data_IF_514195100687
#
_entry.id   IF_514195100687
#
_cell.length_a   1.000
_cell.length_b   1.000
_cell.length_c   1.000
_cell.angle_alpha   90.00
_cell.angle_beta   90.00
_cell.angle_gamma   90.00
#
_symmetry.space_group_name_H-M   'P 1'
#
loop_
_entity.id
_entity.type
_entity.pdbx_description
1 polymer ?
#
# COMPACT_ATOMS: atom_id res chain seq x y z
N UNK A 1 -21.60 -14.51 -14.49
CA UNK A 1 -20.90 -14.83 -13.91
C UNK A 1 -19.79 -13.62 -12.93
N UNK A 2 -20.11 -13.27 -11.71
CA UNK A 2 -19.31 -11.97 -11.55
C UNK A 2 -17.81 -11.87 -11.36
N UNK A 3 -17.34 -10.99 -11.85
CA UNK A 3 -15.53 -10.74 -12.00
C UNK A 3 -14.64 -11.12 -10.80
N UNK A 4 -15.36 -10.82 -9.69
CA UNK A 4 -14.30 -11.65 -8.28
C UNK A 4 -14.31 -13.47 -8.43
N UNK A 5 -15.64 -14.33 -8.85
CA UNK A 5 -15.58 -15.70 -9.21
C UNK A 5 -14.23 -15.93 -10.16
N UNK A 6 -14.29 -15.06 -11.37
CA UNK A 6 -13.04 -15.22 -12.38
C UNK A 6 -11.87 -14.89 -11.81
N UNK A 7 -11.54 -13.68 -11.01
CA UNK A 7 -10.00 -13.45 -9.94
C UNK A 7 -10.15 -14.82 -9.41
N UNK A 8 -11.43 -15.24 -8.64
CA UNK A 8 -11.10 -16.17 -7.31
C UNK A 8 -10.34 -17.62 -8.16
N UNK A 9 -10.96 -17.91 -9.57
CA UNK A 9 -11.18 -18.86 -10.06
C UNK A 9 -9.21 -18.77 -10.94
N UNK A 10 -8.72 -17.68 -11.17
CA UNK A 10 -7.75 -17.54 -11.90
C UNK A 10 -6.66 -17.93 -10.91
N UNK A 11 -7.23 -17.41 -9.40
CA UNK A 11 -6.03 -17.52 -8.36
C UNK A 11 -5.84 -18.86 -8.29
N UNK A 12 -7.16 -19.93 -8.13
CA UNK A 12 -6.83 -21.01 -7.87
C UNK A 12 -6.37 -22.08 -8.68
N UNK A 13 -6.17 -21.81 -10.05
CA UNK A 13 -5.76 -22.36 -10.85
C UNK A 13 -4.44 -21.88 -11.19
N UNK A 14 -3.45 -21.70 -10.45
CA UNK A 14 -2.50 -21.04 -10.39
C UNK A 14 -1.40 -22.17 -9.36
N UNK A 15 -1.58 -23.37 -9.52
CA UNK A 15 -0.89 -24.71 -9.59
C UNK A 15 0.50 -24.20 -9.69
N UNK A 16 0.85 -22.65 -8.88
CA UNK A 16 2.50 -22.89 -9.18
C UNK A 16 3.22 -24.32 -7.95
N UNK A 17 2.92 -25.40 -9.02
CA UNK A 17 4.25 -26.29 -8.77
C UNK A 17 5.71 -25.46 -8.01
N UNK A 18 6.06 -25.13 -6.71
CA UNK A 18 6.93 -25.14 -6.18
C UNK A 18 8.22 -25.76 -6.25
N UNK A 19 8.97 -25.44 -7.22
CA UNK A 19 10.51 -26.37 -6.90
C UNK A 19 10.96 -25.81 -5.74
N UNK A 20 11.09 -26.96 -5.19
CA UNK A 20 12.01 -26.51 -3.86
C UNK A 20 13.50 -26.40 -4.26
N UNK A 21 14.06 -25.03 -4.16
CA UNK A 21 15.30 -24.60 -3.75
C UNK A 21 14.87 -23.34 -3.28
N UNK A 22 15.35 -23.42 -1.61
CA UNK A 22 15.73 -22.32 -1.20
C UNK A 22 15.33 -20.97 -0.87
N UNK A 23 14.43 -20.63 -2.34
CA UNK A 23 13.96 -19.10 -2.49
C UNK A 23 12.05 -19.38 -2.48
N UNK A 24 11.76 -18.98 -0.90
CA UNK A 24 10.24 -19.44 -0.93
C UNK A 24 9.82 -17.89 -1.68
N UNK A 25 8.37 -18.11 -2.66
CA UNK A 25 7.33 -17.69 -2.93
C UNK A 25 6.64 -17.35 -1.69
N UNK A 26 6.00 -16.11 -1.88
CA UNK A 26 4.92 -15.44 -0.65
C UNK A 26 3.65 -15.58 -1.72
N UNK A 27 2.50 -15.64 -1.09
CA UNK A 27 1.83 -15.15 -1.74
C UNK A 27 0.62 -14.82 -0.84
N UNK A 28 -0.11 -13.61 -1.14
CA UNK A 28 -1.27 -13.42 0.11
C UNK A 28 -2.92 -12.95 -0.77
N UNK A 29 -3.40 -13.09 0.00
CA UNK A 29 -5.00 -12.62 -0.43
C UNK A 29 -5.22 -11.65 0.24
N UNK A 30 -5.68 -10.47 -0.08
CA UNK A 30 -6.77 -9.35 0.75
C UNK A 30 -7.90 -9.54 0.45
N UNK A 31 -8.59 -9.18 1.49
CA UNK A 31 -10.69 -8.94 1.01
C UNK A 31 -10.84 -7.82 1.98
N UNK A 32 -11.16 -7.06 2.28
CA UNK A 32 -11.54 -6.13 2.96
C UNK A 32 -12.78 -4.56 2.60
N UNK A 33 -12.89 -3.65 3.68
CA UNK A 33 -13.52 -2.36 3.48
C UNK A 33 -12.41 -1.18 3.68
N UNK A 34 -12.76 -0.26 3.21
CA UNK A 34 -12.28 1.41 3.19
C UNK A 34 -13.16 2.37 3.79
N UNK A 35 -13.27 2.95 4.59
CA UNK A 35 -14.22 4.03 4.51
C UNK A 35 -13.89 5.44 3.32
N UNK A 36 -12.13 5.16 3.25
CA UNK A 36 -11.36 6.10 2.08
C UNK A 36 -10.38 5.35 1.68
N UNK A 37 -10.22 5.19 0.28
CA UNK A 37 -9.09 4.68 -0.65
C UNK A 37 -8.41 6.08 -0.69
N UNK A 38 -7.13 5.45 -0.19
CA UNK A 38 -5.71 6.66 0.05
C UNK A 38 -5.00 6.09 -0.73
N UNK A 39 -4.47 6.97 -1.79
CA UNK A 39 -3.16 6.97 -2.35
C UNK A 39 -2.36 8.25 -1.98
N UNK A 40 -1.22 7.51 -1.81
CA UNK A 40 0.02 9.10 -1.18
C UNK A 40 -0.87 10.21 -0.39
N UNK A 41 -1.51 9.24 0.83
CA UNK A 41 -2.46 9.90 2.23
C UNK A 41 -3.56 10.91 0.90
N UNK A 42 -3.68 10.99 -0.01
CA UNK A 42 -4.89 11.89 -0.78
C UNK A 42 -5.89 11.08 -0.87
N UNK A 43 -7.50 11.18 -0.53
CA UNK A 43 -8.70 10.81 -0.70
C UNK A 43 -8.88 10.26 -2.06
N UNK A 44 -8.73 9.51 -2.47
CA UNK A 44 -8.99 9.20 -3.86
C UNK A 44 -10.65 8.58 -3.97
N UNK A 45 -11.46 7.58 -3.13
CA UNK A 45 -12.40 6.89 -3.36
C UNK A 45 -13.12 6.96 -2.04
N UNK A 46 -14.67 7.17 -1.72
CA UNK A 46 -15.37 6.57 -0.41
C UNK A 46 -16.02 5.02 -0.41
N UNK A 47 -15.88 4.42 0.72
CA UNK A 47 -16.87 3.73 0.91
C UNK A 47 -16.49 2.59 -0.14
N UNK A 48 -15.10 2.15 0.14
CA UNK A 48 -14.88 0.73 -1.22
C UNK A 48 -14.65 -0.46 -0.69
N UNK A 49 -15.24 -1.67 -1.15
CA UNK A 49 -14.37 -3.19 -1.05
C UNK A 49 -13.25 -2.81 -1.37
N UNK A 50 -12.56 -3.81 -0.93
CA UNK A 50 -10.74 -3.97 -1.27
C UNK A 50 -10.72 -5.68 -1.79
N UNK A 51 -10.27 -5.37 -2.91
CA UNK A 51 -9.49 -7.09 -2.96
C UNK A 51 -8.22 -6.75 -3.52
N UNK A 52 -7.13 -7.62 -3.33
CA UNK A 52 -6.11 -7.41 -3.16
C UNK A 52 -5.35 -8.69 -3.26
N UNK A 53 -4.29 -8.70 -4.23
CA UNK A 53 -3.03 -9.99 -4.60
C UNK A 53 -2.14 -9.18 -4.33
N UNK A 54 -0.81 -9.92 -3.29
CA UNK A 54 0.01 -9.62 -3.32
C UNK A 54 1.11 -10.80 -3.55
N UNK A 55 2.04 -11.21 -4.25
CA UNK A 55 3.01 -12.71 -4.82
C UNK A 55 4.72 -11.57 -4.32
N UNK A 56 5.28 -11.95 -3.62
CA UNK A 56 6.25 -12.04 -3.11
C UNK A 56 7.44 -13.13 -2.97
N UNK A 57 8.87 -12.88 -3.75
CA UNK A 57 9.97 -13.43 -3.60
C UNK A 57 11.65 -13.30 -2.93
N UNK A 58 12.42 -13.79 -2.69
CA UNK A 58 13.25 -13.38 -2.30
C UNK A 58 14.38 -13.95 -3.10
N UNK A 59 15.10 -13.06 -3.81
CA UNK A 59 16.65 -13.59 -4.87
C UNK A 59 17.40 -13.20 -4.48
N UNK A 60 18.94 -13.96 -4.38
CA UNK A 60 20.08 -12.98 -4.13
C UNK A 60 19.99 -11.89 -2.74
N UNK A 61 19.18 -11.52 -2.08
CA UNK A 61 19.25 -10.71 -1.14
C UNK A 61 17.92 -9.98 -1.24
N UNK A 62 17.32 -9.58 -2.65
CA UNK A 62 16.45 -8.33 -2.76
C UNK A 62 15.33 -9.15 -3.11
N UNK A 63 14.29 -8.37 -2.27
CA UNK A 63 12.71 -8.42 -2.39
C UNK A 63 11.86 -7.85 -3.62
N UNK A 64 11.43 -9.44 -4.43
CA UNK A 64 10.96 -8.77 -5.27
C UNK A 64 9.28 -8.82 -4.76
N UNK A 65 8.47 -8.01 -5.74
CA UNK A 65 6.70 -7.74 -4.91
C UNK A 65 6.14 -7.54 -6.27
N UNK A 66 4.73 -8.75 -6.77
CA UNK A 66 3.94 -8.21 -7.51
C UNK A 66 2.67 -8.02 -6.60
N UNK A 67 2.11 -6.54 -6.87
CA UNK A 67 0.40 -6.67 -6.13
C UNK A 67 -0.02 -5.89 -7.15
N UNK A 68 -1.35 -6.98 -6.68
CA UNK A 68 -2.42 -6.17 -7.80
C UNK A 68 -3.82 -5.60 -6.48
N UNK A 69 -4.45 -4.77 -7.01
CA UNK A 69 -5.25 -4.42 -6.64
C UNK A 69 -6.76 -3.88 -6.85
N UNK A 70 -7.72 -4.61 -6.85
CA UNK A 70 -9.31 -4.22 -7.22
C UNK A 70 -10.42 -3.22 -6.24
N UNK A 71 -10.66 -2.41 -6.64
CA UNK A 71 -12.07 -1.68 -5.83
C UNK A 71 -13.14 -0.96 -6.53
N UNK A 72 -13.76 -1.94 -6.06
CA UNK A 72 -15.52 -1.77 -6.27
C UNK A 72 -15.83 -0.85 -5.75
N UNK A 73 -15.88 0.43 -6.61
CA UNK A 73 -16.99 1.93 -5.27
C UNK A 73 -18.11 1.63 -5.82
N UNK A 74 -19.31 1.96 -4.45
CA UNK A 74 -20.71 1.57 -4.60
C UNK A 74 -21.00 2.68 -5.89
N UNK A 75 -20.59 3.98 -6.13
CA UNK A 75 -20.60 4.57 -6.87
C UNK A 75 -20.92 3.82 -8.58
N UNK A 76 -20.35 3.43 -8.89
CA UNK A 76 -20.63 2.50 -10.24
C UNK A 76 -19.09 2.82 -10.78
N UNK A 77 -17.66 3.23 -10.59
CA UNK A 77 -16.62 3.38 -11.03
C UNK A 77 -15.57 2.55 -10.11
N UNK A 78 -15.45 1.48 -11.27
CA UNK A 78 -14.34 0.58 -10.29
C UNK A 78 -12.64 1.19 -10.38
N UNK A 79 -11.66 0.73 -9.20
CA UNK A 79 -10.30 1.25 -9.98
C UNK A 79 -9.64 0.01 -9.22
N UNK A 80 -8.76 -0.80 -10.28
CA UNK A 80 -7.26 -0.89 -10.16
C UNK A 80 -5.98 -0.40 -10.04
N UNK A 81 -4.97 -0.65 -9.36
CA UNK A 81 -4.60 -0.76 -8.95
C UNK A 81 -2.89 -2.12 -9.32
N UNK A 82 -1.96 -1.92 -10.05
CA UNK A 82 -1.04 -3.17 -10.00
C UNK A 82 0.61 -2.60 -9.70
N UNK A 83 1.06 -3.10 -9.19
CA UNK A 83 2.49 -3.32 -9.27
C UNK A 83 3.79 -3.73 -8.80
N UNK A 84 4.85 -3.62 -9.40
CA UNK A 84 5.74 -3.72 -9.16
C UNK A 84 7.16 -3.40 -8.09
N UNK A 85 7.49 -4.29 -7.20
CA UNK A 85 8.72 -3.85 -6.63
C UNK A 85 9.93 -4.28 -6.54
N UNK A 86 10.77 -3.78 -5.95
CA UNK A 86 12.16 -4.54 -5.54
C UNK A 86 13.00 -3.65 -3.99
N UNK A 87 13.28 -4.34 -3.31
CA UNK A 87 13.70 -4.04 -2.27
C UNK A 87 15.01 -4.61 -1.72
N UNK A 88 15.77 -4.16 -0.97
CA UNK A 88 17.14 -4.67 -0.40
C UNK A 88 17.44 -3.99 1.05
N UNK A 89 18.08 -4.98 1.84
CA UNK A 89 18.00 -3.91 3.25
C UNK A 89 19.67 -4.19 3.32
N UNK A 90 20.61 -3.60 3.86
CA UNK A 90 22.08 -3.65 4.34
C UNK A 90 22.14 -3.50 5.57
N UNK A 91 22.95 -4.33 6.23
CA UNK A 91 23.65 -4.28 7.31
C UNK A 91 24.70 -2.95 7.14
N UNK A 92 24.43 -2.15 8.58
CA UNK A 92 25.37 -0.90 8.62
C UNK A 92 26.18 -1.14 9.90
N UNK A 93 25.34 -1.11 11.29
CA UNK A 93 25.76 -1.76 12.06
C UNK A 93 25.14 -2.77 12.78
N UNK A 94 25.25 -3.37 13.79
CA UNK A 94 25.02 -4.70 14.29
C UNK A 94 23.25 -4.79 14.63
N UNK A 95 22.65 -3.67 14.88
CA UNK A 95 21.48 -2.87 15.06
C UNK A 95 20.51 -2.46 14.52
N UNK A 96 21.55 -2.02 13.06
CA UNK A 96 20.82 -0.57 12.09
C UNK A 96 21.33 -1.26 10.96
N UNK A 97 19.96 -1.32 10.16
CA UNK A 97 19.95 -1.41 8.52
C UNK A 97 19.34 -0.12 7.69
N UNK A 98 20.03 -0.55 6.35
CA UNK A 98 19.47 0.66 5.65
C UNK A 98 18.57 -0.47 4.48
N UNK A 99 17.28 -0.11 4.45
CA UNK A 99 16.28 -0.55 3.56
C UNK A 99 16.21 0.34 2.23
N UNK A 100 16.66 0.03 1.43
CA UNK A 100 16.31 0.61 0.04
C UNK A 100 15.12 -0.57 -0.82
N UNK A 101 14.12 0.86 -0.94
CA UNK A 101 12.45 0.21 -2.33
C UNK A 101 12.94 0.97 -3.28
N UNK A 102 12.24 0.16 -4.37
CA UNK A 102 12.08 0.63 -5.40
C UNK A 102 10.80 0.25 -6.04
N UNK A 103 10.16 0.89 -6.83
CA UNK A 103 8.83 0.45 -7.44
C UNK A 103 8.01 1.42 -8.27
N UNK A 104 7.00 0.59 -9.28
CA UNK A 104 6.21 1.23 -10.31
C UNK A 104 5.02 0.61 -10.11
N UNK A 105 3.76 1.40 -10.30
CA UNK A 105 2.23 1.42 -9.91
C UNK A 105 1.50 1.92 -10.79
N UNK A 106 0.57 1.10 -12.06
CA UNK A 106 -0.26 1.40 -12.92
C UNK A 106 -1.44 1.85 -11.85
N UNK A 107 -1.74 2.95 -11.85
CA UNK A 107 -3.63 3.25 -11.34
C UNK A 107 -4.58 3.80 -12.31
N UNK A 108 -5.38 2.40 -12.21
CA UNK A 108 -7.05 2.86 -13.35
C UNK A 108 -8.03 3.27 -12.56
N UNK A 109 -7.96 4.11 -12.90
CA UNK A 109 -9.34 4.68 -12.19
C UNK A 109 -10.84 5.17 -13.09
N UNK A 110 -11.89 4.58 -12.67
CA UNK A 110 -12.88 4.46 -13.22
C UNK A 110 -13.45 5.96 -12.88
N UNK A 111 -13.09 6.95 -12.42
CA UNK A 111 -13.78 8.13 -12.75
C UNK A 111 -12.97 8.71 -13.60
N UNK A 112 -14.08 9.10 -14.02
CA UNK A 112 -14.20 10.08 -15.61
C UNK A 112 -13.24 11.83 -14.94
N UNK A 113 -13.13 11.85 -13.99
CA UNK A 113 -12.49 12.92 -13.53
C UNK A 113 -10.92 13.25 -13.27
N UNK A 114 -10.74 11.61 -12.47
CA UNK A 114 -9.12 10.94 -12.74
C UNK A 114 -9.08 10.46 -13.85
N UNK A 115 -7.26 10.81 -14.33
CA UNK A 115 -6.35 10.32 -15.38
C UNK A 115 -6.11 9.35 -15.18
N UNK A 116 -5.80 8.10 -15.26
CA UNK A 116 -4.93 6.44 -15.48
C UNK A 116 -3.84 7.16 -15.85
N UNK A 117 -2.74 6.83 -14.44
CA UNK A 117 -1.18 7.08 -14.14
C UNK A 117 -0.48 6.22 -13.64
N UNK A 118 0.82 6.34 -13.92
CA UNK A 118 1.89 5.43 -13.13
C UNK A 118 2.67 6.13 -12.55
N UNK A 119 2.81 5.60 -11.51
CA UNK A 119 3.58 6.03 -10.20
C UNK A 119 5.16 5.11 -10.10
N UNK A 120 5.74 5.99 -10.21
CA UNK A 120 7.42 5.68 -9.77
C UNK A 120 7.80 6.03 -8.52
N UNK A 121 8.40 5.14 -7.95
CA UNK A 121 8.72 5.55 -6.21
C UNK A 121 10.11 5.28 -5.62
N UNK A 122 10.71 5.77 -5.34
CA UNK A 122 11.46 5.09 -4.15
C UNK A 122 11.87 5.73 -2.48
N UNK A 123 12.12 4.10 -2.08
CA UNK A 123 12.00 4.50 -0.61
C UNK A 123 13.56 4.26 0.21
N UNK A 124 13.86 5.01 1.05
CA UNK A 124 15.11 4.72 2.00
C UNK A 124 14.85 5.13 3.39
N UNK A 125 14.75 3.67 4.55
CA UNK A 125 14.49 3.67 5.73
C UNK A 125 15.73 3.24 6.61
N UNK A 126 15.74 3.90 7.85
CA UNK A 126 16.50 3.00 8.26
C UNK A 126 16.68 2.04 9.75
N UNK A 127 15.95 1.40 9.29
CA UNK A 127 15.38 0.21 10.23
C UNK A 127 16.31 -0.17 11.42
N UNK A 128 15.84 -0.39 13.16
CA UNK A 128 16.44 -0.49 14.00
C UNK A 128 15.23 -1.03 14.73
N UNK A 129 15.74 -1.21 16.05
CA UNK A 129 14.72 -1.92 17.18
C UNK A 129 13.56 -0.60 17.65
N UNK A 130 13.51 0.52 17.67
CA UNK A 130 12.69 0.68 17.97
C UNK A 130 11.85 2.29 17.67
N UNK A 131 12.34 2.74 16.13
CA UNK A 131 11.97 3.13 15.54
C UNK A 131 12.18 3.36 13.73
N UNK A 132 11.07 3.19 12.43
CA UNK A 132 12.22 3.14 11.12
C UNK A 132 11.66 4.60 10.89
N UNK A 133 12.62 5.66 10.72
CA UNK A 133 12.55 6.55 9.89
C UNK A 133 12.57 6.35 8.22
N UNK A 134 12.10 6.96 7.16
CA UNK A 134 12.27 7.24 5.93
C UNK A 134 12.02 8.38 5.40
N UNK A 135 12.27 8.16 4.01
CA UNK A 135 12.18 9.14 3.26
C UNK A 135 11.49 8.27 1.57
N UNK A 136 10.15 8.49 1.30
CA UNK A 136 9.89 8.08 -0.27
C UNK A 136 9.71 9.35 -1.14
N UNK A 137 11.01 9.05 -2.28
CA UNK A 137 10.34 9.80 -3.29
C UNK A 137 9.14 9.74 -4.14
N UNK A 138 8.02 10.21 -4.93
CA UNK A 138 7.44 9.34 -5.77
C UNK A 138 6.81 10.67 -7.08
N UNK A 139 7.20 10.17 -8.05
CA UNK A 139 6.75 10.51 -9.57
C UNK A 139 5.57 10.01 -10.68
N UNK A 140 5.05 10.61 -10.53
CA UNK A 140 3.59 10.48 -11.40
C UNK A 140 3.80 10.83 -12.86
N UNK A 141 3.96 9.94 -13.41
CA UNK A 141 4.45 10.22 -15.10
C UNK A 141 3.87 11.07 -16.31
N UNK A 142 2.06 10.56 -16.13
CA UNK A 142 1.52 11.05 -17.11
C UNK A 142 0.69 12.30 -16.47
N UNK A 143 0.79 12.41 -15.57
CA UNK A 143 1.01 14.03 -14.52
C UNK A 143 1.53 15.19 -14.05
N UNK A 144 3.25 14.49 -14.98
CA UNK A 144 4.17 15.16 -14.02
C UNK A 144 4.51 15.63 -13.21
N UNK A 145 4.07 15.06 -11.95
CA UNK A 145 3.84 15.63 -10.72
C UNK A 145 4.78 14.38 -9.88
N UNK A 146 5.35 15.43 -8.99
CA UNK A 146 6.60 15.13 -8.10
C UNK A 146 6.40 15.12 -6.52
N UNK A 147 6.63 14.09 -6.09
CA UNK A 147 6.45 14.58 -4.47
C UNK A 147 7.47 13.57 -3.59
N UNK A 148 7.54 13.68 -2.38
CA UNK A 148 8.37 13.33 -1.19
C UNK A 148 7.03 13.43 -0.22
N UNK A 149 7.34 11.93 0.74
CA UNK A 149 7.07 11.64 2.18
C UNK A 149 8.20 11.62 2.65
N UNK A 150 8.39 11.93 4.05
CA UNK A 150 9.08 11.76 5.61
C UNK A 150 7.91 11.31 6.12
N UNK A 151 8.28 10.24 6.82
CA UNK A 151 8.06 9.28 7.86
C UNK A 151 8.60 9.06 8.87
N UNK A 152 8.30 8.85 9.93
CA UNK A 152 8.54 7.50 11.16
C UNK A 152 7.56 6.23 11.44
N UNK A 153 7.79 5.24 11.43
CA UNK A 153 6.93 4.14 11.87
C UNK A 153 7.48 3.10 12.98
N UNK A 154 7.08 2.20 13.77
CA UNK A 154 7.43 1.61 14.52
C UNK A 154 6.39 -0.02 14.93
N UNK A 155 7.10 -1.23 14.48
CA UNK A 155 6.45 -2.19 14.51
C UNK A 155 6.29 -3.29 15.89
N UNK A 156 5.65 -3.44 16.51
CA UNK A 156 5.97 -3.90 17.82
C UNK A 156 4.98 -5.38 18.23
N UNK A 157 5.06 -6.16 18.59
CA UNK A 157 3.85 -6.92 19.11
C UNK A 157 3.67 -7.00 20.55
N UNK A 158 2.46 -6.52 20.70
CA UNK A 158 1.47 -7.27 21.98
C UNK A 158 0.68 -8.35 22.55
N UNK A 159 0.83 -9.34 23.07
CA UNK A 159 -0.05 -10.41 22.97
C UNK A 159 0.19 -10.78 21.67
N UNK A 160 -0.98 -11.16 21.30
CA UNK A 160 -1.48 -11.69 19.84
C UNK A 160 -1.49 -10.67 18.49
N UNK A 161 -1.53 -9.56 19.08
CA UNK A 161 -1.75 -8.61 18.13
C UNK A 161 -0.13 -8.01 17.68
N UNK A 162 -0.21 -7.85 16.31
CA UNK A 162 1.25 -6.63 15.64
C UNK A 162 0.22 -5.32 15.38
N UNK A 163 1.14 -4.53 15.96
CA UNK A 163 0.63 -2.72 16.24
C UNK A 163 1.63 -2.39 15.35
N UNK A 164 1.47 -1.47 14.27
CA UNK A 164 2.29 -0.54 13.32
C UNK A 164 1.74 1.10 13.79
N UNK A 165 1.93 1.59 14.31
CA UNK A 165 2.13 3.55 13.98
C UNK A 165 2.81 4.03 13.28
N UNK A 166 2.81 5.12 13.13
CA UNK A 166 3.42 6.14 12.01
C UNK A 166 2.80 7.10 11.93
N UNK A 167 3.77 8.27 11.74
CA UNK A 167 3.48 9.41 11.07
C UNK A 167 4.21 9.91 9.78
N UNK A 168 3.27 10.72 8.97
CA UNK A 168 3.63 10.55 7.82
C UNK A 168 3.77 12.34 7.64
N UNK A 169 4.50 12.87 6.59
CA UNK A 169 4.35 14.40 5.80
C UNK A 169 4.49 13.62 4.39
N UNK A 170 3.23 13.99 3.62
CA UNK A 170 3.86 14.42 2.29
C UNK A 170 3.93 15.77 1.65
N UNK A 171 4.80 15.89 0.75
CA UNK A 171 4.61 16.84 0.07
C UNK A 171 4.37 16.42 -1.76
N UNK A 172 3.57 16.74 -2.22
CA UNK A 172 3.26 17.29 -3.57
C UNK A 172 3.19 18.26 -4.54
N UNK A 173 3.61 17.93 -5.87
CA UNK A 173 3.46 19.43 -6.29
C UNK A 173 2.32 20.59 -5.78
N UNK A 174 1.18 20.33 -5.87
CA UNK A 174 -0.02 20.90 -5.32
C UNK A 174 -0.81 20.75 -4.00
N UNK A 175 0.00 19.43 -3.30
CA UNK A 175 -0.63 18.70 -2.02
C UNK A 175 0.42 18.73 -1.07
N UNK A 176 -0.04 19.53 0.15
CA UNK A 176 0.46 18.58 1.48
C UNK A 176 -0.54 18.42 2.12
N UNK A 177 0.24 16.65 2.96
CA UNK A 177 -0.50 15.74 3.55
C UNK A 177 0.05 15.05 5.03
N UNK A 178 -0.85 15.75 5.77
CA UNK A 178 -0.02 15.02 7.12
C UNK A 178 -1.33 13.88 7.49
N UNK A 179 -0.36 13.01 8.07
CA UNK A 179 -1.14 11.62 8.73
C UNK A 179 -0.36 11.24 9.92
N UNK A 180 -1.46 10.43 10.29
CA UNK A 180 -0.96 9.61 11.60
C UNK A 180 -1.90 8.66 11.60
N UNK A 181 -1.08 7.30 11.35
CA UNK A 181 -2.07 6.11 11.39
C UNK A 181 -1.35 5.15 12.60
N UNK A 182 -2.57 4.27 12.72
CA UNK A 182 -2.43 2.77 13.30
C UNK A 182 -2.96 1.57 12.72
N UNK A 183 -1.85 0.93 12.15
CA UNK A 183 -2.23 -0.30 11.84
C UNK A 183 -2.22 -1.48 12.61
N UNK A 184 -3.10 -2.42 12.85
CA UNK A 184 -3.41 -3.48 13.66
C UNK A 184 -3.33 -4.69 13.21
N UNK A 185 -2.74 -5.86 12.96
CA UNK A 185 -3.04 -7.40 12.76
C UNK A 185 -3.02 -8.75 13.54
N UNK A 186 -3.97 -9.35 13.57
CA UNK A 186 -3.77 -10.92 14.61
C UNK A 186 -3.92 -11.77 13.33
N UNK A 187 -3.31 -12.83 13.42
CA UNK A 187 -3.64 -14.22 13.21
C UNK A 187 -4.79 -14.94 13.80
N UNK A 188 -6.07 -15.12 13.32
CA UNK A 188 -7.23 -15.47 13.62
C UNK A 188 -6.84 -17.08 13.33
N UNK A 189 -6.20 -17.43 12.31
CA UNK A 189 -6.37 -18.98 12.35
C UNK A 189 -5.02 -19.55 11.36
N UNK A 190 -4.21 -20.46 11.37
CA UNK A 190 -3.31 -20.45 10.73
C UNK A 190 -2.54 -19.52 10.03
N UNK A 191 -3.13 -19.48 8.72
CA UNK A 191 -2.36 -18.43 7.48
C UNK A 191 -3.06 -17.08 7.21
N UNK A 192 -4.63 -17.01 8.22
CA UNK A 192 -5.22 -16.38 8.20
C UNK A 192 -5.09 -15.00 9.16
N UNK A 193 -4.78 -13.98 8.75
CA UNK A 193 -4.56 -12.51 9.73
C UNK A 193 -6.24 -11.66 9.68
N UNK A 194 -6.62 -11.40 10.54
CA UNK A 194 -7.06 -10.06 10.56
C UNK A 194 -6.59 -8.76 10.92
N UNK A 195 -6.91 -7.68 9.55
CA UNK A 195 -6.35 -6.50 9.86
C UNK A 195 -6.87 -5.24 10.28
N UNK A 196 -6.84 -4.54 10.32
CA UNK A 196 -7.39 -3.09 10.85
C UNK A 196 -6.57 -1.74 10.30
N UNK A 197 -6.25 -1.06 9.73
CA UNK A 197 -6.01 0.45 9.86
C UNK A 197 -6.82 1.27 10.02
N UNK A 198 -6.45 2.58 10.91
CA UNK A 198 -6.97 3.81 11.62
C UNK A 198 -6.15 4.87 11.03
N UNK A 199 -6.48 5.73 10.26
CA UNK A 199 -5.81 7.00 9.79
C UNK A 199 -6.10 8.31 10.42
N UNK A 200 -5.97 8.98 10.66
CA UNK A 200 -5.97 10.76 10.31
C UNK A 200 -5.21 11.50 9.61
N UNK A 201 -6.06 12.37 8.84
CA UNK A 201 -5.46 12.97 7.59
C UNK A 201 -5.94 14.13 7.56
N UNK A 202 -4.66 14.82 7.12
CA UNK A 202 -5.46 16.02 6.98
C UNK A 202 -5.19 16.93 5.56
N UNK A 203 -5.26 17.00 4.50
CA UNK A 203 -4.80 17.56 3.11
C UNK A 203 -5.12 18.72 2.94
N UNK A 204 -4.06 20.13 3.14
CA UNK A 204 -4.04 21.36 2.45
C UNK A 204 -3.33 21.45 0.70
N UNK A 205 -4.60 22.09 -0.40
CA UNK A 205 -3.89 22.06 -2.02
C UNK A 205 -3.67 23.82 -1.60
N UNK A 206 -2.56 23.58 -2.37
CA UNK A 206 -1.73 24.95 -2.85
C UNK A 206 -2.11 25.48 -3.79
N UNK A 207 -3.29 25.12 -4.75
CA UNK A 207 -3.44 26.42 -5.83
C UNK A 207 -4.70 25.48 -6.66
N UNK A 208 -5.15 26.51 -6.91
CA UNK A 208 -6.92 26.33 -7.66
C UNK A 208 -6.98 25.67 -8.68
N UNK A 209 -5.69 25.25 -9.10
CA UNK A 209 -5.62 24.06 -10.28
C UNK A 209 -6.82 23.12 -10.08
N UNK A 210 -7.55 23.13 -10.24
CA UNK A 210 -8.92 22.50 -10.01
C UNK A 210 -9.08 21.37 -11.27
N UNK A 211 -7.60 20.88 -12.03
CA UNK A 211 -7.77 19.60 -12.48
C UNK A 211 -8.37 18.55 -12.01
N UNK A 212 -8.48 17.92 -10.28
CA UNK A 212 -8.61 17.20 -9.64
C UNK A 212 -9.76 17.09 -8.72
N UNK A 213 -10.73 16.50 -8.82
CA UNK A 213 -11.76 15.94 -7.75
C UNK A 213 -11.10 16.06 -6.36
N UNK A 214 -10.12 16.51 -5.99
CA UNK A 214 -9.61 16.10 -4.77
C UNK A 214 -10.26 17.23 -4.05
N UNK A 215 -11.20 17.21 -3.16
CA UNK A 215 -11.33 18.08 -1.76
C UNK A 215 -10.55 18.24 -0.74
N UNK A 216 -10.46 18.69 -0.19
CA UNK A 216 -9.17 19.10 1.05
C UNK A 216 -10.25 18.40 2.27
N UNK A 217 -9.35 17.41 2.92
CA UNK A 217 -9.91 16.47 3.72
C UNK A 217 -9.26 16.65 5.23
N UNK A 218 -10.18 16.85 6.04
CA UNK A 218 -9.74 16.60 7.36
C UNK A 218 -10.86 15.96 8.56
N UNK A 219 -10.09 14.35 9.00
CA UNK A 219 -10.79 13.76 8.94
C UNK A 219 -9.89 11.86 9.35
N UNK A 220 -11.08 11.44 10.24
CA UNK A 220 -10.65 9.64 10.32
C UNK A 220 -11.10 8.96 8.72
N UNK A 221 -10.23 7.69 8.89
CA UNK A 221 -10.22 7.03 8.02
C UNK A 221 -10.44 5.16 8.35
N UNK A 222 -10.74 4.46 7.63
CA UNK A 222 -10.72 3.36 8.54
C UNK A 222 -10.48 2.45 7.22
N UNK A 223 -9.53 1.37 7.01
CA UNK A 223 -9.95 0.26 6.39
C UNK A 223 -9.56 -0.72 7.14
N UNK A 224 -10.19 -2.22 6.93
CA UNK A 224 -10.33 -3.14 7.70
C UNK A 224 -10.82 -4.70 6.82
N UNK A 225 -10.19 -5.92 7.53
CA UNK A 225 -10.15 -6.74 6.36
C UNK A 225 -9.59 -8.36 6.58
N UNK A 226 -9.80 -9.11 5.86
CA UNK A 226 -8.90 -10.20 6.32
C UNK A 226 -7.96 -10.67 5.33
N UNK A 227 -6.38 -10.96 5.82
CA UNK A 227 -5.33 -11.77 4.96
C UNK A 227 -5.30 -13.07 4.72
N UNK A 228 -5.31 -13.61 3.87
CA UNK A 228 -4.48 -14.84 3.86
C UNK A 228 -2.81 -15.43 3.10
N UNK A 229 -2.43 -15.54 3.99
CA UNK A 229 -1.12 -16.01 3.52
C UNK A 229 -0.87 -17.62 2.95
N UNK A 230 0.15 -18.18 1.68
CA UNK A 230 0.32 -19.37 1.09
C UNK A 230 2.31 -19.40 1.19
#
# INVERSE_FOLDING_TARGET
MNTLFKIALLIATLNISVFAETNSITAAIDAGYTSSYLVNNLVQAKDAAVAGVTVGKTYAGVDFSLKGQYLPIASGTDSSHWGLGAGKSFEVLKELSVRTEAGVTRHQTGQALIQNYTEVNARVALENDFFVPYVKGIYNVELEQSGATVGIEKRFSLYDFNFAPAVEYTLLTDAKTYAVKLAVSRNIWKNLDAFTEVAYIKNDFSTSNINFALKEFDGLVGTGGLRWTF
#
